data_IF_434590462275
#
_entry.id   IF_434590462275
#
_cell.length_a   1.000
_cell.length_b   1.000
_cell.length_c   1.000
_cell.angle_alpha   90.00
_cell.angle_beta   90.00
_cell.angle_gamma   90.00
#
_symmetry.space_group_name_H-M   'P 1'
#
loop_
_entity.id
_entity.type
_entity.pdbx_description
1 polymer ?
#
# COMPACT_ATOMS: atom_id res chain seq x y z
N UNK A 1 52.76 -34.70 -27.39
CA UNK A 1 52.97 -33.73 -26.78
C UNK A 1 52.13 -32.62 -27.09
N UNK A 2 51.88 -32.12 -27.88
CA UNK A 2 51.14 -30.57 -28.27
C UNK A 2 49.54 -31.19 -28.16
N UNK A 3 49.06 -32.02 -28.02
CA UNK A 3 47.81 -32.73 -28.29
C UNK A 3 47.35 -32.67 -26.63
N UNK A 4 48.10 -33.07 -25.49
CA UNK A 4 48.19 -33.19 -24.44
C UNK A 4 47.84 -31.58 -23.63
N UNK A 5 48.67 -31.01 -24.36
CA UNK A 5 48.70 -29.44 -23.51
C UNK A 5 47.66 -29.09 -24.19
N UNK A 6 46.84 -29.03 -25.05
CA UNK A 6 45.58 -28.46 -25.45
C UNK A 6 44.64 -28.88 -25.04
N UNK A 7 44.75 -30.66 -24.78
CA UNK A 7 43.83 -30.83 -24.21
C UNK A 7 43.52 -30.29 -22.51
N UNK A 8 44.71 -30.06 -21.89
CA UNK A 8 45.06 -29.60 -20.62
C UNK A 8 44.31 -28.03 -20.36
N UNK A 9 44.69 -27.41 -21.47
CA UNK A 9 44.53 -26.06 -21.51
C UNK A 9 42.76 -25.41 -21.49
N UNK A 10 42.29 -26.45 -22.48
CA UNK A 10 40.49 -26.45 -23.20
C UNK A 10 39.95 -26.98 -22.01
N UNK A 11 40.34 -27.82 -20.88
CA UNK A 11 39.73 -28.70 -19.52
C UNK A 11 40.01 -27.55 -18.67
N UNK A 12 40.66 -27.10 -18.57
CA UNK A 12 41.37 -25.61 -17.51
C UNK A 12 40.18 -24.39 -17.64
N UNK A 13 40.11 -24.02 -19.16
CA UNK A 13 39.45 -23.11 -19.55
C UNK A 13 37.76 -23.12 -19.27
N UNK A 14 37.36 -24.65 -19.75
CA UNK A 14 36.21 -25.12 -19.20
C UNK A 14 36.02 -24.88 -18.12
N UNK A 15 36.61 -25.05 -17.09
CA UNK A 15 36.42 -25.56 -15.53
C UNK A 15 36.60 -23.59 -15.29
N UNK A 16 37.01 -23.06 -15.71
CA UNK A 16 36.77 -21.47 -15.14
C UNK A 16 35.71 -21.19 -15.71
N UNK A 17 35.00 -21.15 -16.87
CA UNK A 17 33.73 -20.51 -17.50
C UNK A 17 32.71 -21.48 -16.75
N UNK A 18 32.43 -22.85 -16.10
CA UNK A 18 31.59 -23.19 -15.72
C UNK A 18 31.79 -22.95 -14.06
N UNK A 19 33.06 -22.51 -13.63
CA UNK A 19 33.03 -21.94 -12.22
C UNK A 19 32.84 -20.41 -12.09
N UNK A 20 33.30 -19.29 -12.99
CA UNK A 20 33.05 -17.88 -13.50
C UNK A 20 30.55 -18.24 -13.25
N UNK A 21 30.59 -18.50 -14.37
CA UNK A 21 29.04 -19.19 -14.73
C UNK A 21 28.49 -18.96 -13.39
N UNK A 22 28.69 -20.24 -12.49
CA UNK A 22 28.35 -20.33 -11.56
C UNK A 22 28.41 -19.91 -10.14
N UNK A 23 29.49 -19.31 -9.79
CA UNK A 23 29.61 -17.81 -9.27
C UNK A 23 29.16 -16.72 -9.41
N UNK A 24 28.68 -16.68 -10.78
CA UNK A 24 27.28 -15.59 -11.41
C UNK A 24 26.38 -15.61 -10.69
N UNK A 25 25.77 -17.08 -11.27
CA UNK A 25 24.35 -17.22 -10.45
C UNK A 25 24.26 -17.38 -8.98
N UNK A 26 24.91 -18.07 -8.28
CA UNK A 26 24.74 -17.41 -6.63
C UNK A 26 24.97 -15.83 -6.25
N UNK A 27 25.65 -15.39 -7.05
CA UNK A 27 25.71 -13.92 -6.70
C UNK A 27 24.33 -12.95 -7.09
N UNK A 28 23.56 -13.67 -8.39
CA UNK A 28 22.03 -13.07 -8.83
C UNK A 28 21.15 -13.55 -7.22
N UNK A 29 21.05 -15.36 -7.19
CA UNK A 29 20.35 -15.99 -6.37
C UNK A 29 20.38 -14.81 -4.48
N UNK A 30 21.69 -14.65 -4.32
CA UNK A 30 21.50 -14.42 -2.87
C UNK A 30 21.34 -12.56 -2.86
N UNK A 31 21.65 -12.13 -4.48
CA UNK A 31 21.20 -10.78 -3.93
C UNK A 31 19.01 -10.86 -4.38
N UNK A 32 18.83 -11.85 -5.10
CA UNK A 32 17.63 -12.12 -4.75
C UNK A 32 16.31 -12.43 -3.41
N UNK A 33 17.03 -13.43 -3.22
CA UNK A 33 16.60 -13.41 -1.76
C UNK A 33 16.84 -13.27 -0.40
N UNK A 34 18.13 -12.00 -0.61
CA UNK A 34 17.79 -10.90 0.13
C UNK A 34 17.17 -9.59 -0.33
N UNK A 35 16.79 -9.86 -1.05
CA UNK A 35 15.58 -8.18 -1.75
C UNK A 35 14.16 -8.73 -1.28
N UNK A 36 14.25 -10.18 -1.52
CA UNK A 36 13.27 -10.99 -1.22
C UNK A 36 12.42 -10.67 0.71
N UNK A 37 13.82 -10.92 1.05
CA UNK A 37 13.77 -11.17 2.74
C UNK A 37 13.61 -10.02 3.21
N UNK A 38 14.09 -9.09 2.52
CA UNK A 38 14.02 -7.41 3.61
C UNK A 38 12.58 -6.74 3.40
N UNK A 39 11.97 -7.53 2.59
CA UNK A 39 10.55 -6.59 1.53
C UNK A 39 9.94 -5.65 2.51
N UNK A 40 9.32 -6.85 3.45
CA UNK A 40 8.17 -6.38 4.64
C UNK A 40 8.72 -5.17 5.54
N UNK A 41 10.24 -4.59 5.45
CA UNK A 41 10.43 -3.67 6.53
C UNK A 41 11.77 -3.17 5.57
N UNK A 42 11.81 -1.89 5.23
CA UNK A 42 12.97 -1.06 4.64
C UNK A 42 14.05 -0.34 5.25
N UNK A 43 13.62 -0.51 6.33
CA UNK A 43 15.15 -0.47 7.52
C UNK A 43 15.81 -1.33 7.56
N UNK A 44 15.49 -2.69 7.15
CA UNK A 44 15.99 -3.79 7.56
C UNK A 44 17.75 -3.97 6.90
N UNK A 45 18.51 -4.17 7.38
CA UNK A 45 19.94 -4.84 7.31
C UNK A 45 19.66 -5.75 6.30
N UNK A 46 20.44 -5.42 4.76
CA UNK A 46 19.95 -6.42 3.32
C UNK A 46 20.92 -7.86 4.04
N UNK A 47 21.84 -7.92 4.58
CA UNK A 47 23.01 -9.25 5.04
C UNK A 47 22.48 -9.56 6.10
N UNK A 48 22.02 -8.99 6.98
CA UNK A 48 21.76 -9.59 8.72
C UNK A 48 20.27 -9.90 9.11
N UNK A 49 19.71 -8.81 8.59
CA UNK A 49 17.76 -8.79 8.49
C UNK A 49 17.53 -8.11 9.82
N UNK A 50 18.92 -7.61 10.34
CA UNK A 50 18.99 -6.42 11.77
C UNK A 50 18.09 -5.18 11.32
N UNK A 51 17.02 -5.06 12.35
CA UNK A 51 16.33 -3.52 12.27
C UNK A 51 16.34 -2.62 14.10
N UNK A 52 16.39 -1.06 14.06
CA UNK A 52 15.49 -1.39 15.41
C UNK A 52 14.43 -1.04 15.70
N UNK A 53 13.72 -1.12 16.90
CA UNK A 53 12.75 -1.04 17.73
C UNK A 53 12.08 0.26 16.94
N UNK A 54 10.71 0.48 16.02
CA UNK A 54 10.49 1.75 16.07
C UNK A 54 11.20 2.14 14.79
N UNK A 55 11.80 1.71 13.79
CA UNK A 55 12.05 1.89 12.63
C UNK A 55 11.44 0.80 11.52
N UNK A 56 10.45 1.32 11.36
CA UNK A 56 9.23 0.54 10.27
C UNK A 56 8.81 1.60 9.07
N UNK A 57 8.11 0.90 8.38
CA UNK A 57 7.66 0.99 7.08
C UNK A 57 5.95 1.87 7.55
N UNK A 58 5.78 1.83 8.68
CA UNK A 58 3.92 1.93 8.80
C UNK A 58 3.46 1.19 9.44
N UNK A 59 2.15 1.42 8.84
CA UNK A 59 0.82 0.32 9.22
C UNK A 59 0.62 -0.16 7.66
N UNK A 60 0.87 1.39 6.72
CA UNK A 60 0.28 1.21 5.86
C UNK A 60 0.58 1.20 4.42
N UNK A 61 1.75 0.73 4.67
CA UNK A 61 3.39 1.27 3.42
C UNK A 61 2.76 0.07 2.45
N UNK A 62 2.18 -1.27 2.63
CA UNK A 62 1.62 -2.28 2.02
C UNK A 62 0.59 -1.38 0.95
N UNK A 63 -0.30 -0.06 1.20
CA UNK A 63 -1.04 0.31 0.21
C UNK A 63 -0.40 1.65 -0.55
N UNK A 64 0.53 2.20 -0.07
CA UNK A 64 1.46 3.31 -0.77
C UNK A 64 2.58 2.91 -1.51
N UNK A 65 2.93 1.71 -0.91
CA UNK A 65 4.38 1.55 -1.20
C UNK A 65 4.65 0.21 -1.27
N UNK A 66 4.03 -0.80 -1.99
CA UNK A 66 4.03 -1.58 -2.37
C UNK A 66 4.10 -2.08 -3.62
N UNK A 67 3.82 -0.86 -4.34
CA UNK A 67 3.56 -1.61 -6.08
C UNK A 67 1.76 -1.73 -6.04
N UNK A 68 0.93 -1.85 -5.88
CA UNK A 68 -0.33 -2.64 -5.97
C UNK A 68 -1.16 -2.03 -7.24
N UNK A 69 -0.60 -0.64 -7.49
CA UNK A 69 -0.97 -0.55 -8.88
C UNK A 69 -0.72 -1.77 -10.66
N UNK A 70 -0.07 -3.07 -9.90
CA UNK A 70 1.07 -3.70 -10.57
C UNK A 70 -0.30 -5.07 -9.98
N UNK A 71 -1.59 -5.15 -9.56
CA UNK A 71 -2.78 -5.57 -9.17
C UNK A 71 -3.59 -6.02 -10.51
N UNK A 72 -3.43 -4.62 -11.10
CA UNK A 72 -4.41 -4.15 -12.25
C UNK A 72 -3.48 -4.09 -13.52
N UNK A 73 -2.41 -4.79 -13.07
CA UNK A 73 -1.69 -4.91 -14.65
C UNK A 73 -2.67 -4.91 -15.63
N UNK A 74 -3.75 -5.90 -15.78
CA UNK A 74 -4.48 -6.83 -16.85
C UNK A 74 -5.51 -5.30 -17.04
N UNK A 75 -5.76 -4.47 -16.41
CA UNK A 75 -6.59 -3.56 -16.78
C UNK A 75 -5.69 -1.97 -17.68
N UNK A 76 -4.89 -1.25 -16.90
CA UNK A 76 -4.35 -0.96 -16.95
C UNK A 76 -2.56 -0.90 -17.13
N UNK A 77 -1.94 -1.39 -18.08
CA UNK A 77 -0.73 -1.59 -18.39
C UNK A 77 0.21 -0.66 -17.27
N UNK A 78 0.73 -1.45 -16.07
CA UNK A 78 1.49 -1.03 -14.91
C UNK A 78 3.29 -1.55 -15.43
N UNK A 79 3.71 -0.50 -15.27
CA UNK A 79 5.49 -0.75 -15.32
C UNK A 79 6.18 -1.21 -13.58
N UNK A 80 6.14 -2.64 -14.13
CA UNK A 80 7.29 -3.03 -12.58
C UNK A 80 8.26 -2.11 -12.38
N UNK A 81 7.79 -2.56 -11.08
CA UNK A 81 8.59 -1.58 -10.22
C UNK A 81 10.58 -2.13 -10.53
N UNK A 82 11.57 -1.33 -10.78
CA UNK A 82 13.03 -1.81 -11.47
C UNK A 82 13.47 -0.68 -11.49
N UNK A 83 14.73 -1.60 -10.99
CA UNK A 83 16.30 -0.19 -10.73
C UNK A 83 17.74 -0.86 -12.04
N UNK A 84 18.46 0.07 -12.14
CA UNK A 84 19.53 -0.66 -12.99
C UNK A 84 20.80 -0.75 -12.24
N UNK A 85 21.69 -1.38 -12.31
CA UNK A 85 22.79 -1.46 -11.61
C UNK A 85 24.03 -0.88 -12.67
N UNK A 86 25.35 -0.21 -12.09
CA UNK A 86 25.12 -0.02 -10.43
C UNK A 86 24.86 0.94 -10.04
N UNK A 87 24.02 0.81 -9.10
CA UNK A 87 22.98 1.77 -7.97
C UNK A 87 23.68 2.29 -6.83
N UNK A 88 23.48 3.33 -6.49
CA UNK A 88 23.93 4.14 -4.71
C UNK A 88 22.89 4.19 -3.96
N UNK A 89 22.77 4.04 -2.84
CA UNK A 89 21.68 4.49 -1.84
C UNK A 89 21.48 5.81 -1.92
N UNK A 90 19.53 6.20 -2.05
CA UNK A 90 19.65 7.25 -1.72
C UNK A 90 18.95 7.44 -0.52
N UNK A 91 18.95 8.39 0.79
CA UNK A 91 18.45 8.15 1.46
C UNK A 91 16.84 9.03 1.66
N UNK A 92 15.98 8.19 1.98
CA UNK A 92 14.54 9.04 1.93
C UNK A 92 13.86 8.20 1.16
N UNK A 93 14.47 7.00 0.50
CA UNK A 93 13.47 6.18 -0.70
C UNK A 93 12.97 4.95 0.02
N UNK A 94 11.30 5.02 0.71
CA UNK A 94 11.35 3.37 1.39
C UNK A 94 10.37 2.63 0.49
N UNK A 95 9.85 3.46 -0.91
CA UNK A 95 9.23 2.76 -2.05
C UNK A 95 9.87 1.44 -2.55
N UNK A 96 9.37 0.63 -3.48
CA UNK A 96 9.90 -0.84 -3.94
C UNK A 96 10.92 -0.39 -4.50
N UNK A 97 11.54 0.51 -5.33
CA UNK A 97 12.47 1.26 -5.60
C UNK A 97 13.82 1.06 -4.62
N UNK A 98 13.55 2.32 -3.97
CA UNK A 98 14.35 1.99 -2.76
C UNK A 98 14.66 0.95 -1.55
N UNK A 99 13.70 -0.05 -1.89
CA UNK A 99 14.22 -1.37 -1.37
C UNK A 99 14.94 -2.12 -2.01
N UNK A 100 14.57 -1.85 -3.50
CA UNK A 100 15.56 -2.52 -4.76
C UNK A 100 17.08 -2.30 -4.57
N UNK A 101 17.26 -0.76 -3.98
CA UNK A 101 18.15 -0.05 -4.49
C UNK A 101 19.60 -0.57 -3.06
N UNK A 102 18.83 -0.61 -1.93
CA UNK A 102 19.72 -1.34 -0.90
C UNK A 102 20.57 -2.04 -1.33
N UNK A 103 19.67 -2.92 -1.61
CA UNK A 103 20.45 -4.35 -2.16
C UNK A 103 21.33 -4.71 -3.13
N UNK A 104 20.98 -3.78 -4.24
CA UNK A 104 21.57 -3.24 -5.54
C UNK A 104 22.79 -2.48 -5.34
N UNK A 105 22.90 -1.60 -4.16
CA UNK A 105 24.02 -1.00 -3.60
C UNK A 105 25.15 -2.03 -2.70
N UNK A 106 24.83 -3.03 -2.36
CA UNK A 106 25.58 -4.25 -1.71
C UNK A 106 26.06 -5.42 -2.79
N UNK A 107 25.70 -4.95 -3.84
CA UNK A 107 26.15 -5.59 -5.59
C UNK A 107 27.49 -5.27 -6.08
N UNK A 108 28.66 -5.83 -5.91
CA UNK A 108 29.73 -5.11 -6.94
C UNK A 108 29.45 -4.48 -7.94
N UNK A 109 30.19 -3.04 -8.32
CA UNK A 109 29.95 -2.20 -9.16
C UNK A 109 30.53 -2.45 -10.35
N UNK A 110 30.99 -3.67 -10.72
CA UNK A 110 31.41 -4.55 -12.17
C UNK A 110 30.22 -5.11 -12.46
N UNK A 111 29.41 -5.18 -11.70
CA UNK A 111 28.13 -5.91 -12.11
C UNK A 111 27.48 -4.71 -13.14
N UNK A 112 26.65 -5.01 -13.89
CA UNK A 112 25.48 -4.66 -14.61
C UNK A 112 23.92 -5.37 -14.85
N UNK A 113 23.04 -4.34 -15.05
CA UNK A 113 21.76 -5.39 -15.52
C UNK A 113 20.69 -5.06 -14.37
N UNK A 114 20.00 -5.51 -13.97
CA UNK A 114 18.65 -5.09 -13.79
C UNK A 114 18.01 -5.88 -12.58
N UNK A 115 16.98 -5.01 -11.51
CA UNK A 115 16.51 -5.49 -10.33
C UNK A 115 15.17 -5.32 -10.39
N UNK A 116 14.10 -6.08 -10.58
CA UNK A 116 13.02 -5.92 -10.65
C UNK A 116 12.21 -6.41 -9.39
N UNK A 117 11.02 -5.99 -8.85
CA UNK A 117 10.15 -6.15 -8.64
C UNK A 117 8.35 -6.38 -9.35
N UNK A 118 7.56 -7.30 -8.56
CA UNK A 118 6.45 -7.54 -9.41
C UNK A 118 5.60 -8.00 -8.09
N UNK A 119 4.58 -7.32 -8.10
CA UNK A 119 3.58 -7.40 -7.36
C UNK A 119 2.40 -7.88 -8.11
N UNK A 120 1.67 -9.55 -7.76
CA UNK A 120 0.64 -10.15 -8.53
C UNK A 120 -0.45 -10.16 -7.65
N UNK A 121 -0.19 -9.60 -6.69
CA UNK A 121 -1.05 -9.87 -5.52
C UNK A 121 -1.01 -11.09 -4.20
N UNK A 122 -1.41 -12.35 -4.83
CA UNK A 122 -0.94 -13.59 -3.71
C UNK A 122 0.44 -14.30 -3.69
N UNK A 123 0.94 -13.66 -5.26
CA UNK A 123 2.47 -13.97 -5.37
C UNK A 123 3.42 -12.36 -5.70
N UNK A 124 4.32 -12.34 -5.08
CA UNK A 124 5.23 -11.42 -4.68
C UNK A 124 6.32 -11.98 -5.57
N UNK A 125 7.30 -11.24 -6.22
CA UNK A 125 8.57 -12.00 -6.71
C UNK A 125 9.90 -10.46 -6.83
N UNK A 126 10.62 -10.77 -6.44
CA UNK A 126 11.80 -10.21 -7.02
C UNK A 126 12.81 -10.72 -8.20
N UNK A 127 12.86 -10.74 -9.19
CA UNK A 127 13.54 -10.74 -10.55
C UNK A 127 15.16 -10.24 -10.59
N UNK A 128 16.13 -10.69 -11.12
CA UNK A 128 17.05 -10.09 -10.59
C UNK A 128 17.77 -10.75 -12.19
N UNK A 129 18.84 -9.99 -12.79
CA UNK A 129 19.36 -10.01 -14.03
C UNK A 129 20.45 -9.22 -14.31
N UNK A 130 21.81 -10.39 -13.84
CA UNK A 130 22.86 -9.58 -13.48
C UNK A 130 23.85 -9.93 -15.10
N UNK A 131 24.85 -8.79 -15.45
CA UNK A 131 26.00 -9.30 -16.45
C UNK A 131 27.47 -9.06 -16.09
N UNK A 132 28.37 -9.62 -16.27
CA UNK A 132 29.62 -9.10 -15.90
C UNK A 132 30.75 -9.28 -17.14
N UNK A 133 31.46 -8.59 -17.36
CA UNK A 133 32.34 -8.59 -18.35
C UNK A 133 33.27 -10.25 -17.67
N UNK A 134 33.49 -10.51 -18.72
CA UNK A 134 34.20 -11.60 -18.98
C UNK A 134 35.48 -11.08 -19.23
N UNK A 135 36.86 -11.27 -18.49
CA UNK A 135 38.22 -10.97 -18.56
C UNK A 135 38.55 -11.79 -19.88
N UNK A 136 38.57 -11.61 -21.37
CA UNK A 136 39.52 -12.70 -22.03
C UNK A 136 40.42 -12.13 -22.58
N UNK A 137 41.34 -12.98 -23.21
CA UNK A 137 42.83 -12.37 -23.91
C UNK A 137 42.14 -11.63 -25.06
N UNK A 138 42.73 -10.63 -25.57
CA UNK A 138 42.60 -10.16 -26.64
C UNK A 138 42.63 -10.98 -28.10
N UNK A 139 43.45 -11.35 -27.87
CA UNK A 139 43.59 -12.64 -29.22
C UNK A 139 42.38 -13.56 -29.39
N UNK A 140 41.59 -13.66 -28.03
CA UNK A 140 40.70 -14.89 -28.08
C UNK A 140 39.39 -14.19 -28.12
N UNK A 141 39.27 -12.85 -27.90
CA UNK A 141 37.79 -12.40 -27.97
C UNK A 141 36.96 -12.76 -28.76
N UNK A 142 37.69 -12.80 -30.26
CA UNK A 142 36.26 -13.44 -31.35
C UNK A 142 36.05 -14.59 -30.69
N UNK A 143 36.87 -15.45 -30.22
CA UNK A 143 36.06 -17.24 -30.28
C UNK A 143 35.53 -17.39 -29.04
N UNK A 144 35.74 -16.33 -27.44
CA UNK A 144 35.45 -17.13 -26.66
C UNK A 144 34.34 -15.75 -26.14
N UNK A 145 33.67 -16.42 -25.55
CA UNK A 145 32.70 -15.68 -24.73
C UNK A 145 32.96 -13.99 -24.32
N UNK A 146 32.16 -12.92 -24.19
CA UNK A 146 32.30 -11.32 -24.00
C UNK A 146 32.03 -11.36 -22.48
N UNK A 147 30.66 -12.27 -22.20
CA UNK A 147 29.73 -11.97 -20.93
C UNK A 147 29.66 -12.63 -19.83
N UNK A 148 29.33 -12.54 -18.60
CA UNK A 148 28.57 -13.87 -17.57
C UNK A 148 27.61 -13.56 -17.76
N UNK A 149 26.39 -13.55 -18.11
CA UNK A 149 24.82 -13.60 -17.93
C UNK A 149 24.41 -14.51 -16.36
N UNK A 150 23.80 -13.75 -15.83
CA UNK A 150 23.05 -14.75 -14.27
C UNK A 150 21.94 -13.72 -14.28
N UNK A 151 21.08 -14.87 -14.03
CA UNK A 151 19.45 -14.41 -13.71
C UNK A 151 18.80 -15.29 -12.38
N UNK A 152 18.44 -14.60 -11.51
CA UNK A 152 17.88 -15.48 -10.35
C UNK A 152 16.48 -14.87 -9.85
N UNK A 153 15.62 -15.13 -9.23
CA UNK A 153 14.12 -15.14 -9.17
C UNK A 153 14.25 -15.37 -7.60
N UNK A 154 13.29 -14.63 -6.76
CA UNK A 154 12.87 -14.84 -4.96
C UNK A 154 11.71 -14.62 -5.32
N UNK A 155 10.47 -15.53 -4.28
CA UNK A 155 9.08 -14.80 -3.57
C UNK A 155 9.17 -13.88 -2.43
N UNK A 156 8.66 -13.27 -2.41
CA UNK A 156 8.46 -12.61 -1.40
C UNK A 156 7.32 -13.30 -0.61
N UNK A 157 8.46 -13.66 0.81
CA UNK A 157 7.18 -14.81 1.81
C UNK A 157 7.37 -14.07 3.13
N UNK A 158 5.99 -13.66 3.26
CA UNK A 158 5.41 -12.36 4.62
C UNK A 158 4.68 -13.50 5.30
N UNK A 159 4.48 -14.39 6.08
CA UNK A 159 3.36 -15.24 6.30
C UNK A 159 2.42 -14.72 7.38
N UNK A 160 2.67 -13.25 7.67
CA UNK A 160 1.64 -12.64 8.89
C UNK A 160 1.08 -12.05 7.65
N UNK A 161 1.54 -11.54 6.91
CA UNK A 161 0.46 -10.99 5.92
C UNK A 161 -0.12 -12.10 5.24
N UNK A 162 0.24 -13.10 4.76
CA UNK A 162 -0.24 -14.52 3.73
C UNK A 162 -1.84 -14.21 4.66
N UNK A 163 -1.16 -14.71 5.95
CA UNK A 163 -2.64 -15.30 6.59
C UNK A 163 -3.56 -13.96 6.84
N UNK A 164 -3.42 -12.57 7.04
CA UNK A 164 -3.88 -11.00 7.17
C UNK A 164 -4.89 -11.43 5.61
N UNK A 165 -4.25 -11.55 4.49
CA UNK A 165 -5.21 -11.32 3.04
C UNK A 165 -5.90 -12.84 3.32
N UNK A 166 -5.49 -13.85 3.49
CA UNK A 166 -6.88 -15.10 3.43
C UNK A 166 -7.72 -14.69 4.15
N UNK A 167 -7.46 -14.21 5.82
CA UNK A 167 -8.43 -13.77 6.35
C UNK A 167 -9.42 -12.50 5.99
N UNK A 168 -8.94 -11.33 5.39
CA UNK A 168 -9.56 -10.65 4.75
C UNK A 168 -10.18 -11.57 3.67
N UNK A 169 -9.80 -11.61 3.05
CA UNK A 169 -10.88 -12.12 1.43
C UNK A 169 -11.27 -13.55 2.02
N UNK A 170 -11.11 -14.25 3.11
CA UNK A 170 -12.57 -15.15 3.53
C UNK A 170 -13.52 -14.09 3.82
N UNK A 171 -13.28 -13.78 4.98
CA UNK A 171 -14.56 -12.36 5.86
C UNK A 171 -15.22 -11.36 4.73
N UNK A 172 -14.50 -10.95 4.13
CA UNK A 172 -14.54 -9.26 3.67
C UNK A 172 -15.06 -9.56 2.60
N UNK A 173 -14.71 -10.83 1.54
CA UNK A 173 -15.10 -10.64 -0.16
C UNK A 173 -16.10 -10.92 0.00
N UNK A 174 -17.06 -11.97 0.93
CA UNK A 174 -18.79 -11.82 0.59
C UNK A 174 -19.50 -10.60 0.47
N UNK A 175 -19.26 -9.55 1.24
CA UNK A 175 -19.89 -8.50 1.69
C UNK A 175 -19.68 -7.49 0.88
N UNK A 176 -18.55 -7.40 0.34
CA UNK A 176 -17.88 -6.64 -0.93
C UNK A 176 -18.38 -7.05 -2.03
N UNK A 177 -18.32 -8.44 -2.83
CA UNK A 177 -18.91 -8.93 -4.00
C UNK A 177 -20.28 -8.44 -4.69
N UNK A 178 -20.04 -7.47 -5.37
CA UNK A 178 -21.36 -7.34 -6.62
C UNK A 178 -21.49 -5.79 -5.78
N UNK A 179 -20.65 -4.72 -4.89
CA UNK A 179 -21.19 -3.19 -4.31
C UNK A 179 -19.68 -2.64 -4.61
N UNK A 180 -18.53 -3.14 -5.24
CA UNK A 180 -17.70 -2.13 -5.64
C UNK A 180 -17.35 -3.03 -7.39
N UNK A 181 -16.91 -2.08 -8.22
CA UNK A 181 -16.84 -2.08 -9.40
C UNK A 181 -15.00 -1.99 -9.79
N UNK A 182 -14.50 -3.01 -10.31
CA UNK A 182 -12.72 -2.79 -10.17
C UNK A 182 -12.68 -1.41 -10.61
N UNK A 183 -13.19 -0.44 -11.01
CA UNK A 183 -12.86 1.53 -11.52
C UNK A 183 -12.83 1.60 -10.21
N UNK A 184 -14.32 1.77 -10.02
CA UNK A 184 -14.83 2.37 -8.99
C UNK A 184 -13.93 2.34 -7.74
N UNK A 185 -12.87 0.88 -7.14
CA UNK A 185 -12.56 0.19 -6.11
C UNK A 185 -10.90 1.51 -6.62
N UNK A 186 -10.32 1.57 -7.66
CA UNK A 186 -9.14 2.16 -8.25
C UNK A 186 -9.30 3.31 -7.74
N UNK A 187 -10.44 4.26 -8.15
CA UNK A 187 -10.73 5.69 -8.06
C UNK A 187 -11.02 5.73 -6.16
N UNK A 188 -11.29 5.09 -5.61
CA UNK A 188 -11.51 4.86 -3.72
C UNK A 188 -10.13 4.60 -3.26
N UNK A 189 -9.44 3.90 -3.56
CA UNK A 189 -7.58 3.99 -3.84
C UNK A 189 -6.89 5.48 -3.94
N UNK A 190 -7.41 6.38 -2.95
CA UNK A 190 -7.08 7.41 -3.46
C UNK A 190 -6.10 8.05 -2.13
N UNK A 191 -4.50 8.37 -2.28
CA UNK A 191 -3.75 8.25 -0.62
C UNK A 191 -4.34 9.78 -0.54
N UNK A 192 -4.45 9.36 0.73
CA UNK A 192 -4.52 10.70 1.94
C UNK A 192 -2.81 11.15 2.10
N UNK A 193 -2.50 13.04 1.45
CA UNK A 193 -1.51 13.10 1.37
C UNK A 193 -0.86 14.17 2.57
N UNK A 194 -1.51 13.62 3.86
CA UNK A 194 -0.68 13.57 4.89
C UNK A 194 -1.59 13.50 6.22
N UNK A 195 -1.25 12.77 7.00
CA UNK A 195 -1.46 12.83 8.24
C UNK A 195 -1.41 14.07 8.76
N UNK A 196 -2.52 15.28 9.27
CA UNK A 196 -1.76 16.41 10.19
C UNK A 196 -1.15 16.64 11.12
N UNK A 197 0.15 17.09 10.61
CA UNK A 197 1.30 16.75 11.99
C UNK A 197 0.49 17.73 13.53
N UNK A 198 -0.79 18.41 13.15
CA UNK A 198 -1.15 19.24 14.53
C UNK A 198 -2.70 17.94 14.81
N UNK A 199 -2.51 17.81 16.00
CA UNK A 199 -3.89 18.00 16.96
C UNK A 199 -4.41 18.34 16.28
N UNK A 200 -5.64 18.10 15.37
CA UNK A 200 -6.90 19.30 15.64
C UNK A 200 -7.60 19.49 16.35
N UNK A 201 -7.55 20.69 17.28
CA UNK A 201 -8.00 21.14 18.68
C UNK A 201 -9.78 21.77 17.85
N UNK A 202 -11.00 20.71 18.19
CA UNK A 202 -11.95 20.45 18.27
C UNK A 202 -13.04 21.32 18.98
N UNK A 203 -12.86 22.83 19.04
CA UNK A 203 -14.06 23.24 19.96
C UNK A 203 -14.98 24.10 19.99
N UNK A 204 -15.45 24.02 18.70
CA UNK A 204 -16.87 24.44 17.86
C UNK A 204 -17.54 23.68 17.36
N UNK A 205 -19.15 23.77 16.85
CA UNK A 205 -19.33 22.84 15.60
C UNK A 205 -19.16 23.46 14.76
N UNK A 206 -18.04 24.82 14.26
CA UNK A 206 -17.88 24.70 13.14
C UNK A 206 -16.32 24.20 12.55
N UNK A 207 -15.65 25.07 13.83
CA UNK A 207 -14.32 23.32 13.47
C UNK A 207 -14.54 21.85 13.49
N UNK A 208 -15.50 21.55 14.13
CA UNK A 208 -16.12 20.35 14.36
C UNK A 208 -16.52 19.61 12.46
N UNK A 209 -17.38 20.29 11.49
CA UNK A 209 -17.36 20.55 10.58
C UNK A 209 -16.48 20.19 9.27
N UNK A 210 -15.47 21.44 10.01
CA UNK A 210 -14.26 21.76 8.99
C UNK A 210 -13.55 20.00 9.32
N UNK A 211 -13.47 19.95 10.14
CA UNK A 211 -12.43 18.85 10.13
C UNK A 211 -13.50 17.29 9.65
N UNK A 212 -14.30 17.40 9.98
CA UNK A 212 -15.25 16.13 8.91
C UNK A 212 -15.17 16.61 7.63
N UNK A 213 -15.48 17.28 6.99
CA UNK A 213 -15.10 17.42 5.98
C UNK A 213 -13.99 17.21 5.11
N UNK A 214 -12.90 17.34 5.83
CA UNK A 214 -11.54 17.09 5.62
C UNK A 214 -11.68 15.71 5.79
N UNK A 215 -11.93 15.02 6.51
CA UNK A 215 -11.93 13.42 7.31
C UNK A 215 -12.50 12.42 5.75
N UNK A 216 -13.85 13.09 5.21
CA UNK A 216 -14.38 12.31 4.73
C UNK A 216 -14.64 12.80 3.29
N UNK A 217 -13.48 13.69 3.08
CA UNK A 217 -13.19 14.35 1.68
C UNK A 217 -14.64 15.02 1.22
N UNK A 218 -15.68 15.15 2.01
CA UNK A 218 -17.36 15.75 1.78
C UNK A 218 -17.12 17.47 1.84
N UNK A 219 -18.27 17.62 1.22
CA UNK A 219 -19.02 18.70 0.81
C UNK A 219 -20.24 19.21 1.62
N UNK A 220 -20.01 20.51 2.21
CA UNK A 220 -21.35 20.97 2.88
C UNK A 220 -22.48 20.91 1.43
N UNK A 221 -23.97 20.44 1.68
CA UNK A 221 -25.23 20.79 0.64
C UNK A 221 -26.09 20.47 1.46
N UNK A 222 -27.34 21.19 1.30
CA UNK A 222 -28.55 21.36 1.07
C UNK A 222 -29.11 20.11 0.14
N UNK A 223 -29.99 19.37 0.88
CA UNK A 223 -30.62 18.35 0.35
C UNK A 223 -32.13 18.51 0.74
N UNK A 224 -32.68 18.46 -0.49
CA UNK A 224 -34.57 18.51 -0.07
C UNK A 224 -35.02 16.76 0.27
N UNK A 225 -35.50 16.80 1.82
CA UNK A 225 -36.09 16.25 2.45
C UNK A 225 -37.55 15.10 1.89
N UNK A 226 -38.14 16.65 1.49
CA UNK A 226 -39.40 15.97 0.48
C UNK A 226 -40.06 17.73 0.24
N UNK A 227 -41.38 17.63 -0.32
CA UNK A 227 -41.39 18.77 -0.91
C UNK A 227 -41.71 20.13 0.30
N UNK A 228 -41.62 19.91 1.39
CA UNK A 228 -42.04 20.90 2.49
C UNK A 228 -40.40 21.17 3.21
N UNK A 229 -39.43 20.02 2.88
CA UNK A 229 -38.46 20.16 4.38
C UNK A 229 -37.07 19.72 3.67
N UNK A 230 -36.16 21.00 4.35
CA UNK A 230 -34.60 20.55 3.33
C UNK A 230 -33.90 20.42 4.64
N UNK A 231 -32.63 19.78 4.26
CA UNK A 231 -31.64 19.26 5.32
C UNK A 231 -30.52 19.94 4.99
N UNK A 232 -29.78 20.59 5.83
CA UNK A 232 -28.28 20.94 5.24
C UNK A 232 -27.13 20.09 5.94
N UNK A 233 -26.34 19.49 5.09
CA UNK A 233 -25.67 18.59 5.57
C UNK A 233 -24.27 19.23 5.97
N UNK A 234 -23.56 18.67 6.81
CA UNK A 234 -22.05 19.54 7.10
C UNK A 234 -21.32 18.38 6.07
N UNK A 235 -21.46 17.62 5.58
CA UNK A 235 -20.67 17.30 4.15
C UNK A 235 -21.19 15.91 3.90
N UNK A 236 -21.16 15.82 2.58
CA UNK A 236 -21.56 14.35 1.73
C UNK A 236 -20.28 14.00 1.62
N UNK A 237 -20.34 12.57 0.92
CA UNK A 237 -19.03 12.23 0.45
C UNK A 237 -19.20 11.88 -1.19
N UNK A 238 -17.63 11.33 -1.71
CA UNK A 238 -18.39 11.15 -2.47
C UNK A 238 -19.03 9.47 -3.37
N UNK A 239 -19.51 8.80 -2.35
CA UNK A 239 -20.30 7.57 -1.75
C UNK A 239 -21.88 8.17 -1.71
N UNK A 240 -22.18 9.29 -1.73
CA UNK A 240 -23.65 9.60 -1.44
C UNK A 240 -24.29 9.33 0.41
N UNK A 241 -22.72 9.62 0.95
CA UNK A 241 -23.37 9.15 2.23
C UNK A 241 -23.08 10.48 3.01
N UNK A 242 -24.50 10.84 3.86
CA UNK A 242 -24.18 12.28 4.48
C UNK A 242 -23.74 11.96 5.65
N UNK A 243 -22.54 12.96 6.36
CA UNK A 243 -22.39 13.26 7.46
C UNK A 243 -22.50 14.07 8.18
N UNK A 244 -23.50 13.92 9.58
CA UNK A 244 -23.36 15.23 10.18
C UNK A 244 -22.60 15.28 11.80
N UNK A 245 -22.05 16.45 11.68
CA UNK A 245 -21.20 16.83 13.33
C UNK A 245 -22.08 17.38 14.37
N UNK A 246 -21.63 16.73 15.38
CA UNK A 246 -22.72 16.95 16.75
C UNK A 246 -21.26 17.73 17.83
N UNK A 247 -21.41 18.74 18.04
CA UNK A 247 -20.51 19.28 19.53
C UNK A 247 -21.12 19.26 20.31
N UNK A 248 -22.59 19.97 20.36
CA UNK A 248 -23.76 20.91 21.23
C UNK A 248 -24.76 20.09 20.71
N UNK A 249 -25.36 19.43 21.83
CA UNK A 249 -26.57 18.47 21.63
C UNK A 249 -27.16 18.41 22.02
N UNK A 250 -28.56 17.96 22.37
CA UNK A 250 -29.28 17.39 23.54
C UNK A 250 -30.05 16.15 22.95
N UNK A 251 -29.93 15.17 23.08
CA UNK A 251 -31.26 13.93 22.70
C UNK A 251 -32.22 14.17 22.72
N UNK A 252 -32.74 14.87 23.12
CA UNK A 252 -34.37 15.32 22.66
C UNK A 252 -34.48 16.28 21.70
N UNK A 253 -33.52 17.04 21.21
CA UNK A 253 -33.71 17.92 20.08
C UNK A 253 -33.42 16.83 18.97
N UNK A 254 -32.33 15.97 19.43
CA UNK A 254 -32.07 15.20 17.97
C UNK A 254 -32.86 13.76 17.74
N UNK A 255 -33.59 13.18 19.01
CA UNK A 255 -35.01 12.36 18.68
C UNK A 255 -36.28 13.32 17.35
N UNK A 256 -36.53 14.75 18.10
CA UNK A 256 -37.76 15.04 17.51
C UNK A 256 -37.42 15.88 16.36
N UNK A 257 -36.21 16.14 16.27
CA UNK A 257 -36.05 17.39 14.76
C UNK A 257 -34.74 16.58 13.76
N UNK A 258 -33.76 16.21 14.20
CA UNK A 258 -32.64 15.74 13.62
C UNK A 258 -32.97 14.23 12.82
N UNK A 259 -33.25 13.27 14.07
CA UNK A 259 -33.70 11.69 13.67
C UNK A 259 -34.59 11.51 12.52
N UNK A 260 -36.03 12.27 13.01
CA UNK A 260 -36.83 11.97 11.75
C UNK A 260 -36.56 12.04 10.35
N UNK A 261 -35.98 14.00 10.03
CA UNK A 261 -35.19 13.79 8.87
C UNK A 261 -34.38 13.17 8.08
N UNK A 262 -33.40 12.80 8.79
CA UNK A 262 -32.47 11.78 8.66
C UNK A 262 -32.56 10.28 8.02
N UNK A 263 -33.89 9.68 8.87
CA UNK A 263 -34.53 8.90 8.83
C UNK A 263 -35.11 8.44 7.29
N UNK A 264 -35.91 9.49 6.87
CA UNK A 264 -36.95 10.26 5.88
C UNK A 264 -35.55 9.87 4.72
N UNK A 265 -34.63 10.77 4.76
CA UNK A 265 -33.49 10.93 3.70
C UNK A 265 -33.17 9.33 2.93
N UNK A 266 -33.27 8.30 4.13
CA UNK A 266 -32.55 7.41 4.36
C UNK A 266 -33.78 6.40 3.28
N UNK A 267 -35.12 7.05 3.77
CA UNK A 267 -36.26 5.87 3.05
C UNK A 267 -36.36 6.24 1.53
N UNK A 268 -36.47 7.48 1.56
CA UNK A 268 -36.48 8.25 -0.28
C UNK A 268 -35.74 7.58 -1.27
N UNK A 269 -34.22 7.42 -0.72
CA UNK A 269 -33.36 6.24 -1.10
C UNK A 269 -32.85 6.93 -2.63
N UNK A 270 -33.18 8.32 -3.08
CA UNK A 270 -32.67 9.14 -4.27
C UNK A 270 -31.57 9.85 -4.36
N UNK A 271 -31.01 9.98 -3.21
CA UNK A 271 -30.33 11.25 -3.11
C UNK A 271 -28.85 11.03 -2.15
N UNK A 272 -29.34 10.24 -1.23
CA UNK A 272 -28.32 9.91 -0.05
C UNK A 272 -28.50 8.07 0.29
N UNK A 273 -27.36 7.47 0.32
CA UNK A 273 -26.97 6.30 0.58
C UNK A 273 -26.99 5.72 1.61
N UNK A 274 -26.38 6.70 2.65
CA UNK A 274 -26.10 6.33 4.16
C UNK A 274 -26.03 7.44 4.65
N UNK A 275 -26.69 7.68 6.49
CA UNK A 275 -26.70 8.99 7.26
C UNK A 275 -25.23 8.60 8.44
N UNK A 276 -24.43 9.32 8.92
CA UNK A 276 -23.72 8.93 9.41
C UNK A 276 -23.49 10.54 10.70
N UNK A 277 -23.88 10.00 11.81
CA UNK A 277 -24.01 11.08 12.84
C UNK A 277 -22.48 10.98 13.80
N UNK A 278 -21.84 11.99 13.73
CA UNK A 278 -20.38 12.13 14.40
C UNK A 278 -20.67 12.99 15.47
N UNK A 279 -20.32 12.78 16.43
CA UNK A 279 -20.14 12.99 18.26
C UNK A 279 -18.94 13.88 18.67
N UNK A 280 -18.65 15.04 18.87
CA UNK A 280 -17.47 15.19 19.42
C UNK A 280 -17.22 15.93 20.85
N UNK A 281 -16.33 15.69 21.60
CA UNK A 281 -16.32 16.19 22.90
C UNK A 281 -16.16 17.50 22.91
N UNK A 282 -17.27 17.77 23.98
CA UNK A 282 -16.85 19.32 24.13
C UNK A 282 -15.82 19.45 25.04
N UNK A 283 -15.10 20.69 24.94
CA UNK A 283 -13.84 20.92 25.74
C UNK A 283 -13.54 20.70 26.75
N UNK A 284 -14.51 21.22 27.58
CA UNK A 284 -14.91 20.85 29.28
C UNK A 284 -15.28 19.53 29.56
N UNK A 285 -15.31 18.54 28.60
CA UNK A 285 -16.21 16.97 29.17
C UNK A 285 -14.79 16.18 28.64
N UNK A 286 -14.76 15.50 29.43
CA UNK A 286 -14.03 14.26 29.27
C UNK A 286 -14.42 13.28 28.15
N UNK A 287 -15.95 12.66 28.05
CA UNK A 287 -16.17 12.17 27.00
C UNK A 287 -17.57 12.34 26.51
N UNK A 288 -18.17 11.98 25.15
CA UNK A 288 -19.42 12.08 24.67
C UNK A 288 -20.61 11.20 25.26
N UNK A 289 -21.32 11.63 26.05
CA UNK A 289 -22.04 10.44 26.94
C UNK A 289 -23.90 10.97 25.64
N UNK A 290 -24.05 9.95 24.86
CA UNK A 290 -24.79 9.37 24.87
C UNK A 290 -25.76 8.02 25.42
N UNK A 291 -27.17 7.98 25.43
CA UNK A 291 -27.64 6.81 26.38
C UNK A 291 -27.75 5.58 25.45
N UNK A 292 -27.98 4.53 25.71
CA UNK A 292 -27.51 3.03 25.13
C UNK A 292 -28.90 3.15 24.30
N UNK A 293 -30.14 3.05 24.66
CA UNK A 293 -31.45 3.45 24.18
C UNK A 293 -31.30 4.38 22.95
N UNK A 294 -31.08 5.66 22.92
CA UNK A 294 -30.38 6.00 21.48
C UNK A 294 -29.89 5.88 20.91
N UNK A 295 -28.62 5.15 21.21
CA UNK A 295 -27.75 4.43 20.10
C UNK A 295 -28.29 3.49 19.55
N UNK A 296 -29.16 2.74 19.91
CA UNK A 296 -30.27 1.10 19.46
C UNK A 296 -30.88 1.81 18.85
N UNK A 297 -31.36 2.99 18.63
CA UNK A 297 -32.47 3.51 18.52
C UNK A 297 -32.20 4.13 16.86
N UNK A 298 -31.30 4.57 16.47
CA UNK A 298 -30.48 5.50 15.47
C UNK A 298 -30.11 4.43 14.64
N UNK A 299 -29.29 3.36 15.23
CA UNK A 299 -28.75 1.84 14.61
C UNK A 299 -30.13 1.16 13.80
N UNK A 300 -31.53 0.97 14.59
CA UNK A 300 -32.84 0.71 13.87
C UNK A 300 -33.14 1.86 12.85
N UNK A 301 -32.65 3.14 13.22
CA UNK A 301 -33.54 4.01 11.39
C UNK A 301 -32.37 3.55 10.70
N UNK A 302 -30.88 2.93 10.65
CA UNK A 302 -30.17 2.86 9.18
C UNK A 302 -28.85 3.96 9.63
N UNK A 303 -28.85 4.60 10.59
CA UNK A 303 -28.11 6.22 11.17
C UNK A 303 -26.62 5.13 12.03
N UNK A 304 -25.82 5.33 10.88
CA UNK A 304 -24.73 5.01 11.88
C UNK A 304 -24.01 5.99 13.03
N UNK A 305 -23.35 5.57 14.02
CA UNK A 305 -22.50 6.60 14.93
C UNK A 305 -21.37 6.31 14.75
N UNK A 306 -20.90 7.25 15.22
CA UNK A 306 -19.16 7.72 15.30
C UNK A 306 -19.00 8.76 16.36
N UNK A 307 -17.93 8.38 17.61
CA UNK A 307 -17.48 9.52 18.32
C UNK A 307 -15.96 9.88 18.19
N UNK A 308 -15.80 10.74 18.46
CA UNK A 308 -14.72 11.83 18.52
C UNK A 308 -14.30 11.91 19.99
N UNK A 309 -13.51 11.54 20.39
CA UNK A 309 -13.05 11.51 21.85
C UNK A 309 -11.55 12.31 21.62
#
# INVERSE_FOLDING_TARGET
MPLILISTLSLLFLALFVFQSSSAQQSAGIAADRAAFVWDNSTKNTVTGAYNVGEDDGLYWRLHSDSISDLFAFLIPNAASQITLPTAVTNGDRGPEGKLRRVGAAISKEWKGTIQYRNSGIFREVSIYLNKPFHTPKYAEKLLFHDVESSAQAQVVDPVESIRIIDLTRTFISEVKGRLSPRAAVETFTEPTSVPEQRVVIDSHASAVKYLQTLVNGKAITVKVNAATERHLDALDANQVAHQAFYTFTESQLRQVQMPKDAELLQEGTQIKGVVWHFFKQSNRDTVILSAGFRQELQRKGIVIVIHE
#
